data_IF_888261994777
#
_entry.id   IF_888261994777
#
_cell.length_a   1.000
_cell.length_b   1.000
_cell.length_c   1.000
_cell.angle_alpha   90.00
_cell.angle_beta   90.00
_cell.angle_gamma   90.00
#
_symmetry.space_group_name_H-M   'P 1'
#
loop_
_entity.id
_entity.type
_entity.pdbx_description
1 polymer ?
#
# COMPACT_ATOMS: atom_id res chain seq x y z
N UNK A 1 9.51 -10.63 -8.35
CA UNK A 1 9.91 -10.27 -7.69
C UNK A 1 10.07 -8.14 -7.54
N UNK A 2 9.73 -7.67 -6.32
CA UNK A 2 9.64 -6.78 -6.12
C UNK A 2 10.22 -6.10 -4.76
N UNK A 3 10.59 -4.51 -5.10
CA UNK A 3 11.52 -4.04 -3.76
C UNK A 3 10.66 -3.33 -3.18
N UNK A 4 10.60 -3.31 -1.66
CA UNK A 4 10.01 -2.17 -0.80
C UNK A 4 10.68 -0.77 -0.70
N UNK A 5 10.04 -0.03 -1.48
CA UNK A 5 10.58 1.63 -1.66
C UNK A 5 10.12 2.29 -0.23
N UNK A 6 9.05 2.23 0.19
CA UNK A 6 8.68 2.89 1.13
C UNK A 6 7.82 2.16 2.24
N UNK A 7 7.80 2.08 3.53
CA UNK A 7 6.68 1.85 4.45
C UNK A 7 6.06 3.37 4.96
N UNK A 8 4.93 3.41 4.96
CA UNK A 8 3.79 4.67 5.39
C UNK A 8 2.80 4.18 6.37
N UNK A 9 2.72 5.27 7.51
CA UNK A 9 2.13 5.52 8.34
C UNK A 9 0.89 6.37 8.69
N UNK A 10 0.30 6.70 9.31
CA UNK A 10 -0.51 8.07 9.34
C UNK A 10 -0.86 7.70 10.58
N UNK A 11 -1.16 8.64 11.71
CA UNK A 11 -1.67 8.55 13.32
C UNK A 11 -3.06 8.76 13.33
N UNK A 12 -3.49 9.59 12.33
CA UNK A 12 -4.75 9.83 12.45
C UNK A 12 -5.79 9.59 11.24
N UNK A 13 -7.05 9.26 10.97
CA UNK A 13 -7.74 9.28 9.66
C UNK A 13 -8.18 11.00 8.67
N UNK A 14 -7.75 10.33 7.54
CA UNK A 14 -7.83 11.71 7.06
C UNK A 14 -6.65 12.63 7.08
N UNK A 15 -5.53 11.90 7.29
CA UNK A 15 -4.20 12.85 7.19
C UNK A 15 -3.22 12.33 6.62
N UNK A 16 -2.65 12.72 5.60
CA UNK A 16 -1.25 11.96 4.97
C UNK A 16 -0.76 11.16 5.46
N UNK A 17 -0.02 9.96 5.14
CA UNK A 17 0.88 8.77 5.82
C UNK A 17 2.25 9.24 5.35
N UNK A 18 3.25 9.12 6.38
CA UNK A 18 4.60 9.74 6.61
C UNK A 18 5.62 8.23 6.74
N UNK A 19 6.37 8.27 5.99
CA UNK A 19 7.42 7.36 5.54
C UNK A 19 8.18 7.27 7.17
N UNK A 20 8.30 5.86 7.39
CA UNK A 20 8.64 5.25 8.62
C UNK A 20 10.13 4.43 8.34
N UNK A 21 11.00 3.74 9.02
CA UNK A 21 12.17 2.63 8.64
C UNK A 21 11.85 1.84 8.61
N UNK A 22 10.60 1.70 9.36
CA UNK A 22 9.75 -0.38 9.25
C UNK A 22 8.51 -0.10 9.92
N UNK A 23 7.81 -1.26 9.58
CA UNK A 23 6.71 -1.16 9.74
C UNK A 23 6.40 -2.88 10.23
N UNK A 24 5.80 -3.07 11.85
CA UNK A 24 5.32 -3.83 12.44
C UNK A 24 3.97 -4.25 11.68
N UNK A 25 4.10 -5.69 10.91
CA UNK A 25 2.49 -5.81 10.18
C UNK A 25 2.22 -6.80 11.44
N UNK A 26 0.43 -6.72 12.38
CA UNK A 26 0.09 -7.80 13.04
C UNK A 26 -0.81 -8.35 12.14
N UNK A 27 -0.97 -9.89 12.28
CA UNK A 27 -1.84 -10.86 11.79
C UNK A 27 -3.60 -10.23 12.13
N UNK A 28 -4.41 -10.26 11.01
CA UNK A 28 -5.93 -9.90 10.62
C UNK A 28 -6.08 -8.40 11.52
N UNK A 29 -5.07 -7.94 11.03
CA UNK A 29 -5.16 -6.23 12.21
C UNK A 29 -4.51 -5.18 10.81
N UNK A 30 -3.29 -5.46 10.55
CA UNK A 30 -2.64 -4.33 9.72
C UNK A 30 -0.97 -3.41 10.14
N UNK A 31 -1.07 -2.34 10.14
CA UNK A 31 0.47 -2.10 10.16
C UNK A 31 0.08 -1.44 11.81
N UNK A 32 0.76 -1.63 12.96
CA UNK A 32 0.90 -1.39 13.77
C UNK A 32 1.05 0.70 13.89
N UNK A 33 0.20 0.72 14.92
CA UNK A 33 -0.14 2.56 15.04
C UNK A 33 -0.59 3.21 13.78
N UNK A 34 -0.90 2.66 12.42
CA UNK A 34 -1.42 3.28 11.56
C UNK A 34 -3.24 3.11 11.87
N UNK A 35 -3.38 4.76 10.95
CA UNK A 35 -4.82 4.79 11.56
C UNK A 35 -5.97 4.27 11.19
N UNK A 36 -5.73 3.12 10.07
CA UNK A 36 -6.58 2.33 9.63
C UNK A 36 -6.40 0.81 9.54
N UNK A 37 -5.42 0.63 10.23
CA UNK A 37 -5.34 -0.39 11.43
C UNK A 37 -6.32 -1.21 11.74
N UNK A 38 -7.23 -2.45 11.46
CA UNK A 38 -8.37 -2.98 12.44
C UNK A 38 -8.46 -4.48 11.56
N UNK A 39 -9.64 -4.96 12.40
CA UNK A 39 -10.31 -6.03 11.81
C UNK A 39 -11.25 -5.86 10.80
N UNK A 40 -10.91 -5.77 9.21
CA UNK A 40 -11.43 -5.20 8.14
C UNK A 40 -10.38 -6.02 6.60
N UNK A 41 -11.54 -5.84 5.61
CA UNK A 41 -10.47 -6.15 4.61
C UNK A 41 -9.67 -5.58 4.15
N UNK A 42 -9.07 -4.08 4.54
CA UNK A 42 -8.46 -3.12 3.56
C UNK A 42 -7.02 -2.83 4.77
N UNK A 43 -6.51 -3.54 5.44
CA UNK A 43 -5.39 -3.88 6.55
C UNK A 43 -4.03 -2.77 6.18
N UNK A 44 -3.81 -3.18 5.03
CA UNK A 44 -3.06 -2.26 4.29
C UNK A 44 -3.02 -2.19 2.67
N UNK A 45 -2.39 -1.11 2.42
CA UNK A 45 -2.74 -0.09 1.14
C UNK A 45 -1.30 -0.33 0.63
N UNK A 46 -1.23 -0.52 -1.00
CA UNK A 46 0.21 -1.14 -1.57
C UNK A 46 -0.17 -0.05 -2.99
N UNK A 47 1.03 0.35 -3.37
CA UNK A 47 0.90 1.41 -4.76
C UNK A 47 2.17 0.73 -5.44
N UNK A 48 2.26 0.57 -6.96
CA UNK A 48 3.52 0.54 -7.31
C UNK A 48 4.47 1.40 -7.44
N UNK A 49 5.71 1.61 -7.45
CA UNK A 49 6.23 2.89 -7.44
C UNK A 49 6.47 3.83 -8.53
N UNK A 50 6.07 2.49 -9.68
CA UNK A 50 6.42 2.93 -11.54
C UNK A 50 4.93 3.98 -11.58
N UNK A 51 3.93 3.43 -11.17
CA UNK A 51 2.79 4.50 -11.21
C UNK A 51 2.54 5.88 -10.26
N UNK A 52 3.32 5.88 -9.09
CA UNK A 52 3.68 7.35 -8.31
C UNK A 52 4.50 7.74 -9.26
N UNK A 53 5.89 7.51 -9.94
CA UNK A 53 6.39 8.16 -10.89
C UNK A 53 5.71 8.50 -12.24
N UNK A 54 4.87 8.12 -12.86
CA UNK A 54 4.38 8.35 -14.16
C UNK A 54 3.33 9.47 -13.59
N UNK A 55 2.58 9.71 -12.61
CA UNK A 55 1.78 10.53 -11.14
C UNK A 55 2.75 11.88 -11.24
N UNK A 56 3.78 11.69 -10.88
CA UNK A 56 5.12 12.72 -10.33
C UNK A 56 5.70 13.65 -11.63
N UNK A 57 5.86 12.52 -12.13
CA UNK A 57 6.22 13.33 -13.92
C UNK A 57 4.83 14.34 -14.95
N UNK A 58 3.41 14.09 -14.05
CA UNK A 58 2.45 15.48 -14.76
C UNK A 58 2.83 16.82 -13.95
N UNK A 59 3.72 17.09 -13.05
CA UNK A 59 4.07 18.06 -12.17
C UNK A 59 3.49 17.99 -10.67
N UNK A 60 3.49 17.25 -10.41
CA UNK A 60 2.91 16.58 -8.62
C UNK A 60 4.32 16.47 -8.05
N UNK A 61 3.94 17.76 -6.90
CA UNK A 61 5.15 17.23 -6.02
C UNK A 61 4.39 16.48 -5.05
N UNK A 62 4.49 15.29 -4.80
CA UNK A 62 4.34 14.15 -3.93
C UNK A 62 5.39 13.33 -3.31
N UNK A 63 5.13 12.81 -1.87
CA UNK A 63 5.62 12.14 -1.41
C UNK A 63 5.10 10.83 -0.87
N UNK A 64 5.85 9.73 -0.63
CA UNK A 64 5.68 8.75 -0.67
C UNK A 64 4.61 8.71 0.76
N UNK A 65 3.08 7.68 0.63
CA UNK A 65 2.16 8.17 1.55
C UNK A 65 0.95 9.19 1.13
N UNK A 66 1.51 9.92 0.52
CA UNK A 66 0.58 10.82 0.03
C UNK A 66 -0.38 10.61 -0.69
N UNK A 67 -0.82 9.73 -1.36
CA UNK A 67 -2.00 9.02 -1.74
C UNK A 67 -3.11 8.23 -0.62
N UNK A 68 -2.33 7.58 0.55
CA UNK A 68 -2.84 7.26 1.90
C UNK A 68 -2.38 5.74 1.50
N UNK A 69 -1.35 5.11 0.45
CA UNK A 69 -0.88 3.97 0.71
C UNK A 69 0.44 3.63 1.62
N UNK A 70 0.36 2.79 1.99
CA UNK A 70 1.09 2.16 3.32
C UNK A 70 2.61 1.58 3.02
N UNK A 71 2.33 0.80 1.33
CA UNK A 71 3.53 -0.05 0.68
C UNK A 71 3.98 1.02 -0.51
N UNK A 72 5.00 1.10 -0.73
CA UNK A 72 5.76 2.00 -2.26
C UNK A 72 6.46 0.39 -2.34
N UNK A 73 6.10 -0.08 -3.80
CA UNK A 73 6.93 -1.53 -4.10
C UNK A 73 6.85 -1.28 -5.78
N UNK A 74 8.43 -1.46 -6.10
CA UNK A 74 9.01 -1.46 -7.36
C UNK A 74 8.70 -3.01 -7.92
N UNK A 75 8.62 -2.55 -9.33
CA UNK A 75 8.47 -3.67 -10.09
C UNK A 75 7.53 -4.89 -9.75
N UNK A 76 6.03 -4.26 -9.55
CA UNK A 76 4.80 -4.62 -9.68
C UNK A 76 3.81 -3.86 -10.08
N UNK A 77 3.22 -4.20 -11.14
CA UNK A 77 1.75 -3.75 -11.27
C UNK A 77 0.63 -4.61 -10.65
N UNK A 78 0.30 -3.86 -9.06
CA UNK A 78 -0.60 -4.92 -9.26
C UNK A 78 -2.25 -4.35 -9.25
N UNK A 79 -2.21 -3.66 -10.05
CA UNK A 79 -4.06 -3.21 -10.55
C UNK A 79 -3.61 -4.36 -11.62
N UNK A 80 -2.93 -5.27 -12.23
CA UNK A 80 -2.79 -6.21 -13.07
C UNK A 80 -3.17 -7.89 -12.38
N UNK A 81 -2.80 -7.78 -10.99
CA UNK A 81 -3.21 -8.81 -10.39
C UNK A 81 -4.09 -9.41 -9.78
N UNK A 82 -4.41 -10.27 -9.90
CA UNK A 82 -5.85 -11.14 -9.57
C UNK A 82 -5.44 -10.90 -8.00
N UNK A 83 -7.04 -9.89 -7.48
CA UNK A 83 -7.65 -10.35 -5.87
C UNK A 83 -7.73 -11.87 -5.49
N UNK A 84 -6.70 -11.96 -4.45
CA UNK A 84 -6.56 -13.10 -3.67
C UNK A 84 -5.11 -13.76 -4.08
N UNK A 85 -4.60 -12.75 -4.54
CA UNK A 85 -3.38 -12.62 -4.85
C UNK A 85 -2.00 -12.85 -3.36
N UNK A 86 -1.32 -14.06 -3.01
CA UNK A 86 -0.21 -13.31 -1.91
C UNK A 86 0.82 -12.96 -2.18
N UNK A 87 1.69 -12.03 -1.02
CA UNK A 87 2.66 -11.55 -1.12
C UNK A 87 3.51 -11.73 0.02
N UNK A 88 4.72 -12.44 0.33
CA UNK A 88 5.75 -12.21 1.03
C UNK A 88 6.72 -11.34 1.16
N UNK A 89 6.90 -10.96 2.27
CA UNK A 89 8.12 -10.07 2.38
C UNK A 89 8.96 -10.40 4.05
N UNK A 90 9.56 -11.01 3.84
CA UNK A 90 10.18 -11.51 5.57
C UNK A 90 9.14 -12.66 5.95
N UNK A 91 8.72 -12.33 7.22
CA UNK A 91 7.74 -13.36 7.32
C UNK A 91 6.51 -12.65 7.23
N UNK A 92 6.20 -11.61 6.84
CA UNK A 92 5.35 -11.09 6.97
C UNK A 92 4.38 -11.78 5.25
N UNK A 93 3.27 -11.85 5.37
CA UNK A 93 2.36 -12.42 4.28
C UNK A 93 0.97 -12.02 4.02
N UNK A 94 1.12 -11.14 3.14
CA UNK A 94 -0.02 -10.42 2.75
C UNK A 94 -0.85 -11.11 1.48
N UNK A 95 -2.53 -10.82 1.69
CA UNK A 95 -3.21 -11.46 0.69
C UNK A 95 -4.15 -9.84 0.18
N UNK A 96 -4.00 -9.78 -1.57
CA UNK A 96 -4.75 -9.04 -1.65
C UNK A 96 -6.27 -9.36 -1.61
N UNK A 97 -7.17 -8.27 -1.27
CA UNK A 97 -8.97 -8.36 -0.89
C UNK A 97 -9.55 -6.96 -2.18
N UNK A 98 -8.93 -6.12 -2.41
CA UNK A 98 -9.38 -5.57 -3.34
C UNK A 98 -8.56 -4.61 -4.15
N UNK A 99 -8.79 -4.13 -5.43
CA UNK A 99 -8.28 -3.08 -6.52
C UNK A 99 -9.30 -1.92 -6.68
N UNK A 100 -8.29 -0.63 -6.25
CA UNK A 100 -9.00 0.65 -6.48
C UNK A 100 -9.98 0.81 -4.98
N UNK A 101 -10.36 2.43 -5.39
CA UNK A 101 -11.72 2.38 -4.44
C UNK A 101 -12.41 3.39 -5.01
N UNK A 102 -13.80 3.50 -4.46
CA UNK A 102 -14.53 4.65 -4.64
C UNK A 102 -14.10 6.45 -3.66
N UNK A 103 -13.78 7.10 -4.39
CA UNK A 103 -13.07 8.49 -3.36
C UNK A 103 -14.63 9.21 -3.18
N UNK A 104 -15.27 9.56 -2.33
CA UNK A 104 -16.64 9.66 -1.48
C UNK A 104 -16.14 11.23 -1.79
N UNK A 105 -15.19 12.42 -0.91
CA UNK A 105 -15.24 14.02 -0.82
C UNK A 105 -13.98 13.99 -1.57
N UNK A 106 -12.99 13.63 -2.00
CA UNK A 106 -11.67 14.11 -2.86
C UNK A 106 -10.92 13.90 -1.86
N UNK A 107 -9.26 13.13 -1.86
CA UNK A 107 -8.72 14.04 -0.78
C UNK A 107 -7.65 14.66 -1.04
N UNK A 108 -7.06 15.30 -0.33
CA UNK A 108 -6.23 16.61 -0.15
C UNK A 108 -5.36 16.43 -1.65
N UNK A 109 -4.49 15.27 -2.21
CA UNK A 109 -4.20 15.23 -3.74
C UNK A 109 -5.86 15.48 -4.87
N UNK A 110 -6.59 14.84 -5.07
CA UNK A 110 -7.71 15.37 -5.79
C UNK A 110 -8.19 16.45 -5.48
N UNK A 111 -8.02 17.10 -4.55
CA UNK A 111 -8.33 18.61 -4.62
C UNK A 111 -7.45 19.44 -4.91
N UNK A 112 -5.51 19.09 -5.14
CA UNK A 112 -4.91 19.62 -5.66
C UNK A 112 -4.66 19.51 -7.15
N UNK A 113 -4.38 18.58 -7.71
CA UNK A 113 -4.32 18.01 -9.02
C UNK A 113 -5.22 17.94 -9.67
N UNK A 114 -6.61 17.89 -9.39
CA UNK A 114 -7.68 17.19 -9.60
C UNK A 114 -8.09 15.65 -10.40
N UNK A 115 -6.44 14.86 -10.06
CA UNK A 115 -6.77 13.18 -9.81
C UNK A 115 -6.04 12.96 -8.79
N UNK A 116 -6.37 11.60 -9.15
CA UNK A 116 -5.64 10.64 -7.77
C UNK A 116 -5.94 9.33 -8.35
N UNK A 117 -4.37 8.53 -8.28
CA UNK A 117 -4.58 7.08 -9.13
C UNK A 117 -4.52 6.11 -7.90
N UNK A 118 -5.15 6.00 -6.46
CA UNK A 118 -5.49 5.22 -5.26
C UNK A 118 -7.06 4.85 -5.89
N UNK A 119 -7.96 4.96 -6.61
CA UNK A 119 -9.27 4.96 -6.92
C UNK A 119 -8.80 3.86 -7.67
N UNK A 120 -7.72 3.69 -8.81
CA UNK A 120 -7.56 2.82 -10.07
C UNK A 120 -6.58 2.13 -9.87
N UNK A 121 -5.37 2.40 -9.25
CA UNK A 121 -3.84 1.67 -9.18
C UNK A 121 -3.77 1.29 -7.37
N UNK A 122 -4.38 1.93 -6.92
CA UNK A 122 -4.03 1.20 -5.47
C UNK A 122 -4.74 -0.41 -5.13
N UNK A 123 -3.99 -0.92 -4.80
CA UNK A 123 -4.53 -2.07 -3.89
C UNK A 123 -4.59 -2.27 -2.58
N UNK A 124 -5.34 -3.30 -1.82
CA UNK A 124 -5.62 -3.20 -0.77
C UNK A 124 -5.08 -4.86 -0.07
N UNK A 125 -4.62 -5.06 0.97
CA UNK A 125 -4.76 -6.61 1.58
C UNK A 125 -4.80 -6.18 2.98
N UNK A 126 -5.16 -7.80 3.30
CA UNK A 126 -5.19 -8.37 4.61
C UNK A 126 -3.60 -9.09 5.12
N UNK A 127 -3.52 -8.96 6.37
CA UNK A 127 -2.62 -9.37 6.67
C UNK A 127 -2.62 -10.79 7.62
N UNK A 128 -1.60 -11.81 6.59
CA UNK A 128 -2.62 -13.34 6.73
C UNK A 128 -1.08 -13.60 8.09
N UNK A 129 -0.17 -13.51 7.73
CA UNK A 129 0.90 -13.65 9.15
C UNK A 129 1.77 -12.16 9.26
N UNK A 130 2.00 -12.19 10.55
CA UNK A 130 2.52 -10.69 11.12
C UNK A 130 4.10 -10.93 10.86
N UNK A 131 5.22 -9.88 10.76
CA UNK A 131 5.95 -9.41 11.12
C UNK A 131 6.71 -8.31 10.79
N UNK A 132 7.56 -8.02 10.33
CA UNK A 132 8.59 -6.74 9.62
C UNK A 132 8.86 -6.15 8.59
N UNK A 133 8.49 -5.59 8.34
CA UNK A 133 8.89 -4.85 6.80
C UNK A 133 9.95 -3.76 6.70
N UNK A 134 11.08 -3.50 6.49
CA UNK A 134 12.14 -2.19 5.84
C UNK A 134 11.82 -1.43 4.57
N UNK A 135 12.16 -0.75 4.59
CA UNK A 135 12.56 0.09 3.11
C UNK A 135 13.56 -1.03 2.81
N UNK A 136 13.79 -1.59 0.87
CA UNK A 136 14.40 -2.33 0.63
C UNK A 136 14.45 -3.77 0.78
N UNK A 137 13.95 -4.25 1.31
CA UNK A 137 13.40 -5.31 1.38
C UNK A 137 12.36 -6.01 0.50
N UNK A 138 12.94 -7.29 -0.18
CA UNK A 138 12.39 -8.16 -1.02
C UNK A 138 10.21 -8.59 -0.94
N UNK A 139 10.03 -8.08 -1.85
CA UNK A 139 8.22 -8.49 -2.04
C UNK A 139 8.49 -9.89 -2.96
N UNK A 140 7.73 -10.76 -2.92
CA UNK A 140 7.74 -12.00 -3.86
C UNK A 140 6.22 -12.18 -3.52
N UNK A 141 5.44 -12.47 -5.18
CA UNK A 141 3.87 -13.53 -5.05
C UNK A 141 4.69 -14.75 -4.57
N UNK A 142 3.34 -15.66 -3.86
CA UNK A 142 4.08 -16.87 -3.16
C UNK A 142 2.33 -17.79 -4.04
N UNK A 143 2.79 -18.70 -4.61
CA UNK A 143 2.24 -20.07 -5.10
C UNK A 143 0.83 -20.31 -3.85
N UNK A 144 -0.09 -20.91 -3.97
CA UNK A 144 -1.22 -21.81 -2.69
C UNK A 144 -0.50 -22.93 -3.59
N UNK A 145 0.37 -23.50 -2.98
CA UNK A 145 0.66 -25.20 -2.61
C UNK A 145 -0.28 -25.88 -1.81
N UNK A 146 -1.28 -26.62 -2.62
CA UNK A 146 -2.44 -27.33 -1.78
C UNK A 146 -2.46 -27.40 -0.36
#
# INVERSE_FOLDING_TARGET
MGRVIAVCISKEKGTQKYRIPEGEFIEEWGIKDDAHAGKWHRQVSLLSYDKIQEFRAKGAEIEDGAFGENLVVEGFDFAKLPVGTKFRCNDVVLEMTQIGKKCHHGCAIFQKMGDCIMPREGVFTRVLHGGVIHEGDELVIIEENE
#
